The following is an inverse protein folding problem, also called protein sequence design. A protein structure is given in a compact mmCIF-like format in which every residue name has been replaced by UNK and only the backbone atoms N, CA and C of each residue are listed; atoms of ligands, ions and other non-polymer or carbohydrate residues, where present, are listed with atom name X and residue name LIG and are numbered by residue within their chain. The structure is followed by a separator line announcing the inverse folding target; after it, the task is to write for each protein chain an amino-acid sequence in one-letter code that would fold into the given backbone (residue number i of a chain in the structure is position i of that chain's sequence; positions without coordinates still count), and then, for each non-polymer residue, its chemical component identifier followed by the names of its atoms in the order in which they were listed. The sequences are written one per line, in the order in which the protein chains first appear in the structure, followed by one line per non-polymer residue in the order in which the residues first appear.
data_IF_748175140556
#
_entry.id   IF_748175140556
#
_cell.length_a   1.000
_cell.length_b   1.000
_cell.length_c   1.000
_cell.angle_alpha   90.00
_cell.angle_beta   90.00
_cell.angle_gamma   90.00
#
_symmetry.space_group_name_H-M   'P 1'
#
loop_
_entity.id
_entity.type
_entity.pdbx_description
1 polymer ?
#
# COMPACT_ATOMS: atom_id res chain seq x y z
N UNK A 1 -65.84 18.25 53.87
CA UNK A 1 -64.14 18.48 54.72
C UNK A 1 -63.60 17.27 54.12
N UNK A 2 -62.70 17.43 53.08
CA UNK A 2 -61.41 16.87 52.96
C UNK A 2 -61.55 15.09 52.40
N UNK A 3 -61.02 14.95 51.30
CA UNK A 3 -60.06 14.91 50.50
C UNK A 3 -59.51 13.65 49.72
N UNK A 4 -59.33 13.18 48.10
CA UNK A 4 -58.04 13.81 47.54
C UNK A 4 -57.15 12.76 47.24
N UNK A 5 -56.92 11.81 46.64
CA UNK A 5 -56.36 10.86 45.91
C UNK A 5 -56.48 10.82 44.13
N UNK A 6 -54.94 11.27 43.47
CA UNK A 6 -54.93 11.06 42.17
C UNK A 6 -54.39 9.96 41.88
N UNK A 7 -54.54 9.89 40.46
CA UNK A 7 -53.56 8.65 39.64
C UNK A 7 -52.06 8.70 39.87
N UNK A 8 -51.36 7.75 40.10
CA UNK A 8 -49.93 7.12 40.34
C UNK A 8 -49.61 7.20 38.59
N UNK A 9 -47.89 7.86 38.64
CA UNK A 9 -47.51 8.05 37.16
C UNK A 9 -47.20 6.23 36.93
N UNK A 10 -47.35 5.86 35.75
CA UNK A 10 -46.76 4.30 35.19
C UNK A 10 -45.07 5.10 34.98
N UNK A 11 -44.75 3.71 34.79
CA UNK A 11 -42.57 4.12 34.71
C UNK A 11 -42.56 3.62 33.26
N UNK A 12 -41.58 4.71 32.36
CA UNK A 12 -41.72 4.58 31.05
C UNK A 12 -41.21 3.05 30.46
N UNK A 13 -42.00 2.69 29.44
CA UNK A 13 -41.87 1.30 28.95
C UNK A 13 -40.44 1.55 28.23
N UNK A 14 -39.16 0.59 28.46
CA UNK A 14 -38.00 0.78 27.27
C UNK A 14 -38.56 0.90 25.56
N UNK A 15 -38.14 1.27 25.14
CA UNK A 15 -37.98 1.67 23.96
C UNK A 15 -37.22 0.34 23.56
N UNK A 16 -37.75 0.32 22.30
CA UNK A 16 -36.91 -1.33 21.54
C UNK A 16 -35.38 -0.93 21.04
N UNK A 17 -34.63 -1.58 21.81
CA UNK A 17 -33.11 -0.40 21.68
C UNK A 17 -32.89 -1.48 20.40
N UNK A 18 -33.18 -1.03 19.33
CA UNK A 18 -32.37 -1.55 17.14
C UNK A 18 -30.76 -1.90 18.30
N UNK A 19 -30.77 -2.84 18.54
CA UNK A 19 -29.46 -3.42 18.17
C UNK A 19 -28.91 -3.51 16.72
N UNK A 20 -28.33 -2.29 16.38
CA UNK A 20 -28.06 -1.97 15.41
C UNK A 20 -26.56 -3.44 15.21
N UNK A 21 -26.60 -4.32 15.08
CA UNK A 21 -25.95 -5.50 14.19
C UNK A 21 -25.14 -4.63 13.16
N UNK A 22 -23.63 -4.04 13.37
CA UNK A 22 -23.14 -3.87 12.82
C UNK A 22 -22.99 -5.03 11.71
N UNK A 23 -23.70 -5.67 10.59
CA UNK A 23 -22.76 -6.74 9.74
C UNK A 23 -21.68 -6.20 9.57
N UNK A 24 -20.98 -6.96 9.73
CA UNK A 24 -19.17 -6.91 9.00
C UNK A 24 -19.53 -6.33 8.01
N UNK A 25 -19.62 -5.73 7.09
CA UNK A 25 -19.90 -5.09 5.59
C UNK A 25 -18.23 -5.41 5.07
N UNK A 26 -17.82 -6.46 4.42
CA UNK A 26 -16.31 -6.75 3.93
C UNK A 26 -16.73 -5.55 2.63
N UNK A 27 -15.89 -4.27 2.82
CA UNK A 27 -16.19 -3.81 1.86
C UNK A 27 -15.34 -3.72 0.69
N UNK A 28 -16.04 -3.85 -0.46
CA UNK A 28 -14.88 -4.22 -1.80
C UNK A 28 -14.17 -3.02 -2.21
N UNK A 29 -13.17 -3.09 -2.35
CA UNK A 29 -11.96 -2.14 -2.94
C UNK A 29 -12.72 -1.50 -4.12
N UNK A 30 -12.21 -0.72 -5.10
CA UNK A 30 -11.32 1.05 -4.05
C UNK A 30 -12.34 1.49 -3.10
N UNK A 31 -12.18 1.42 -1.80
CA UNK A 31 -13.05 2.77 -0.72
C UNK A 31 -11.79 3.34 0.05
N UNK A 32 -12.41 4.40 0.86
CA UNK A 32 -11.69 5.57 2.01
C UNK A 32 -11.15 6.56 1.01
N UNK A 33 -11.86 6.58 -0.56
CA UNK A 33 -10.99 7.70 -1.45
C UNK A 33 -10.25 7.12 -2.50
N UNK A 34 -9.79 5.87 -2.01
CA UNK A 34 -8.62 5.13 -2.64
C UNK A 34 -9.46 5.31 -4.94
N UNK A 35 -8.76 5.73 -6.00
CA UNK A 35 -8.70 5.83 -7.05
C UNK A 35 -8.99 4.55 -7.94
N UNK A 36 -9.80 4.17 -8.28
CA UNK A 36 -10.23 3.16 -9.15
C UNK A 36 -9.02 2.95 -10.20
N UNK A 37 -9.24 1.38 -10.67
CA UNK A 37 -7.72 1.11 -11.40
C UNK A 37 -8.66 0.66 -12.96
N UNK A 38 -8.21 1.92 -13.65
CA UNK A 38 -9.16 1.68 -15.22
C UNK A 38 -8.38 0.54 -15.99
N UNK A 39 -7.53 0.54 -15.95
CA UNK A 39 -6.67 -1.02 -17.11
C UNK A 39 -6.07 -2.00 -16.15
N UNK A 40 -6.91 -2.73 -15.03
CA UNK A 40 -6.37 -3.51 -14.35
C UNK A 40 -5.61 -4.62 -14.86
N UNK A 41 -4.21 -5.10 -14.48
CA UNK A 41 -3.49 -6.33 -14.39
C UNK A 41 -4.00 -7.68 -14.32
N UNK A 42 -3.98 -8.31 -14.41
CA UNK A 42 -4.79 -9.97 -13.98
C UNK A 42 -3.87 -10.39 -12.95
N UNK A 43 -4.29 -11.01 -11.77
CA UNK A 43 -3.39 -11.27 -10.44
C UNK A 43 -2.92 -11.90 -10.40
N UNK A 44 -3.06 -12.98 -11.90
CA UNK A 44 -1.99 -13.87 -11.96
C UNK A 44 -0.75 -13.35 -12.16
N UNK A 45 0.12 -11.37 -12.33
CA UNK A 45 1.44 -10.92 -12.72
C UNK A 45 1.45 -11.25 -11.33
N UNK A 46 1.33 -11.05 -10.01
CA UNK A 46 1.58 -10.81 -8.52
C UNK A 46 1.22 -12.39 -7.73
N UNK A 47 0.78 -13.89 -9.31
CA UNK A 47 1.03 -14.57 -8.32
C UNK A 47 1.83 -15.88 -7.94
N UNK A 48 3.40 -15.25 -8.53
CA UNK A 48 4.85 -15.69 -8.46
C UNK A 48 5.58 -15.23 -7.50
N UNK A 49 6.81 -15.52 -7.43
CA UNK A 49 7.56 -14.87 -6.51
C UNK A 49 8.42 -13.32 -6.31
N UNK A 50 8.40 -12.44 -6.12
CA UNK A 50 9.09 -10.80 -6.29
C UNK A 50 10.16 -11.20 -6.91
N UNK A 51 10.93 -11.80 -6.28
CA UNK A 51 12.54 -12.04 -6.60
C UNK A 51 12.79 -12.20 -8.19
N UNK A 52 11.94 -12.78 -8.60
CA UNK A 52 12.07 -13.66 -9.93
C UNK A 52 11.20 -12.84 -11.14
N UNK A 53 10.28 -12.57 -10.09
CA UNK A 53 8.77 -11.60 -11.66
C UNK A 53 9.03 -10.39 -11.19
N UNK A 54 9.40 -9.68 -10.56
CA UNK A 54 9.42 -8.01 -9.97
C UNK A 54 10.51 -7.31 -10.99
N UNK A 55 11.95 -7.88 -11.04
CA UNK A 55 12.64 -7.26 -11.38
C UNK A 55 13.51 -8.37 -11.65
N UNK A 56 14.39 -7.97 -13.18
CA UNK A 56 15.19 -8.36 -13.86
C UNK A 56 16.53 -8.61 -13.19
N UNK A 57 17.37 -9.46 -13.47
CA UNK A 57 19.06 -8.66 -12.52
C UNK A 57 19.36 -7.85 -14.04
N UNK A 58 18.98 -7.59 -14.73
CA UNK A 58 20.09 -5.91 -15.38
C UNK A 58 18.72 -4.74 -14.69
N UNK A 59 17.81 -4.98 -14.72
CA UNK A 59 17.25 -3.75 -13.71
C UNK A 59 18.05 -4.22 -12.34
N UNK A 60 18.10 -4.79 -11.46
CA UNK A 60 18.54 -4.89 -10.28
C UNK A 60 19.60 -4.07 -10.10
N UNK A 61 20.92 -4.58 -11.10
CA UNK A 61 21.82 -3.51 -11.22
C UNK A 61 22.08 -2.61 -11.51
N UNK A 62 21.47 -2.04 -12.83
CA UNK A 62 20.51 -0.77 -13.12
C UNK A 62 20.39 -0.01 -11.89
N UNK A 63 19.79 -0.15 -10.67
CA UNK A 63 19.31 0.47 -9.72
C UNK A 63 20.14 0.56 -9.10
N UNK A 64 20.62 -0.45 -8.28
CA UNK A 64 21.90 -0.69 -7.10
C UNK A 64 22.91 -0.74 -7.52
N UNK A 65 23.48 -0.38 -8.51
CA UNK A 65 25.19 -0.58 -9.35
C UNK A 65 25.98 -1.52 -9.24
N UNK A 66 25.17 -3.12 -8.75
CA UNK A 66 25.93 -4.14 -8.70
C UNK A 66 24.65 -5.69 -8.67
N UNK A 67 25.62 -6.82 -9.04
CA UNK A 67 24.41 -7.69 -9.82
C UNK A 67 24.22 -8.33 -8.16
N UNK A 68 23.64 -7.92 -7.51
CA UNK A 68 22.80 -8.44 -6.10
C UNK A 68 21.70 -10.10 -5.72
N UNK A 69 22.01 -10.66 -5.47
CA UNK A 69 20.30 -11.70 -5.56
C UNK A 69 19.54 -11.40 -4.13
N UNK A 70 18.42 -11.37 -4.98
CA UNK A 70 16.83 -11.20 -4.14
C UNK A 70 16.55 -12.17 -2.56
N UNK A 71 16.82 -11.99 -1.63
CA UNK A 71 16.19 -12.19 -0.63
C UNK A 71 14.53 -12.84 -0.39
N UNK A 72 14.21 -13.72 -0.51
CA UNK A 72 12.49 -14.08 -0.57
C UNK A 72 12.42 -14.11 0.86
N UNK A 73 11.20 -13.52 1.30
CA UNK A 73 10.49 -13.01 2.17
C UNK A 73 8.63 -13.63 1.91
N UNK A 74 8.17 -15.03 2.44
CA UNK A 74 7.41 -15.50 1.83
C UNK A 74 6.26 -15.11 3.64
N UNK A 75 6.34 -14.89 4.27
CA UNK A 75 5.70 -14.50 5.75
C UNK A 75 5.58 -12.88 5.78
N UNK A 76 6.00 -11.76 5.32
CA UNK A 76 5.82 -10.74 4.94
C UNK A 76 4.87 -10.38 5.30
N UNK A 77 3.96 -9.40 5.53
CA UNK A 77 2.68 -8.25 5.35
C UNK A 77 3.28 -7.23 4.37
N UNK A 78 2.72 -6.60 3.10
CA UNK A 78 1.35 -7.52 2.96
C UNK A 78 1.25 -8.33 2.42
N UNK A 79 2.46 -9.72 1.76
CA UNK A 79 2.80 -10.54 1.31
C UNK A 79 3.66 -10.88 0.71
N UNK A 80 4.04 -11.81 -0.01
CA UNK A 80 5.27 -11.82 -0.55
C UNK A 80 6.23 -10.96 -1.17
N UNK A 81 7.62 -10.90 -0.61
CA UNK A 81 8.21 -9.96 -0.81
C UNK A 81 9.53 -10.15 -1.35
N UNK A 82 10.26 -9.52 -1.87
CA UNK A 82 11.84 -9.59 -2.54
C UNK A 82 12.35 -8.57 -1.45
N UNK A 83 13.92 -8.69 -1.18
CA UNK A 83 14.93 -7.41 -1.01
C UNK A 83 16.22 -7.95 -1.35
N UNK A 84 16.34 -7.09 -2.13
CA UNK A 84 18.01 -6.78 -2.56
C UNK A 84 18.76 -5.87 -1.69
N UNK A 85 20.11 -6.05 -1.04
CA UNK A 85 20.30 -5.27 -1.11
C UNK A 85 22.38 -5.16 -1.68
N UNK A 86 22.33 -3.74 -1.82
CA UNK A 86 23.60 -3.67 -2.24
C UNK A 86 24.37 -2.85 -1.03
N UNK A 87 25.30 -4.10 -0.04
CA UNK A 87 26.00 -3.97 1.45
C UNK A 87 27.26 -2.77 1.48
N UNK A 88 27.70 -2.45 -0.32
CA UNK A 88 28.90 -1.64 0.22
C UNK A 88 27.93 -0.39 -0.16
N UNK A 89 26.67 0.07 -0.25
CA UNK A 89 26.79 1.69 -0.70
C UNK A 89 25.45 1.63 0.58
N UNK A 90 24.74 0.30 1.14
CA UNK A 90 23.65 0.84 1.79
C UNK A 90 22.49 0.70 1.07
N UNK A 91 22.41 0.65 -0.17
CA UNK A 91 21.02 0.87 -0.32
C UNK A 91 20.17 0.04 -0.88
N UNK A 92 18.76 0.08 -0.56
CA UNK A 92 18.14 -1.49 -0.04
C UNK A 92 17.03 -0.71 -1.22
N UNK A 93 16.47 -1.86 -1.60
CA UNK A 93 15.26 -2.39 -2.68
C UNK A 93 14.54 -3.33 -2.28
N UNK A 94 12.94 -3.26 -1.67
CA UNK A 94 12.18 -4.03 -1.11
C UNK A 94 11.00 -3.87 -2.06
N UNK A 95 10.40 -4.78 -2.40
CA UNK A 95 8.92 -5.07 -3.60
C UNK A 95 8.29 -6.34 -2.98
N UNK A 96 7.37 -5.72 -2.06
CA UNK A 96 6.09 -6.66 -2.11
C UNK A 96 4.86 -6.86 -2.79
N UNK A 97 4.35 -8.13 -3.21
CA UNK A 97 3.30 -8.13 -3.76
C UNK A 97 1.87 -8.06 -2.43
N UNK A 98 1.26 -7.36 -2.66
CA UNK A 98 0.16 -6.76 -1.41
C UNK A 98 -1.15 -7.67 -1.56
N UNK A 99 -0.87 -9.07 -2.13
CA UNK A 99 -2.17 -9.50 -2.03
C UNK A 99 -2.27 -10.72 -1.16
N UNK A 100 -2.07 -10.80 0.39
CA UNK A 100 -2.35 -11.25 1.31
C UNK A 100 -3.92 -10.80 1.54
N UNK A 101 -4.37 -9.61 1.60
CA UNK A 101 -5.24 -8.70 1.98
C UNK A 101 -6.13 -8.49 1.50
N UNK A 102 -5.88 -8.45 0.02
CA UNK A 102 -6.93 -7.78 -1.50
C UNK A 102 -7.21 -6.57 -1.11
N UNK A 103 -6.52 -5.70 -0.96
CA UNK A 103 -7.17 -4.51 -0.53
C UNK A 103 -6.97 -3.39 -1.07
N UNK A 104 -5.86 -3.93 -2.60
CA UNK A 104 -5.38 -2.83 -3.43
C UNK A 104 -4.46 -1.55 -3.24
N UNK A 105 -5.02 -0.10 -3.27
CA UNK A 105 -4.63 0.92 -3.17
C UNK A 105 -5.13 0.98 -1.51
N UNK A 106 -6.51 0.97 -1.21
CA UNK A 106 -7.19 1.40 -0.31
C UNK A 106 -6.55 1.28 0.96
N UNK A 107 -5.91 0.01 0.81
CA UNK A 107 -4.75 -0.65 1.96
C UNK A 107 -4.10 0.54 2.65
N UNK A 108 -3.78 1.55 1.86
CA UNK A 108 -2.73 3.29 1.95
C UNK A 108 -3.35 3.78 1.98
N UNK A 109 -5.12 3.81 1.71
CA UNK A 109 -5.82 5.40 2.53
C UNK A 109 -6.57 5.00 3.62
N UNK A 110 -7.36 6.00 4.50
CA UNK A 110 -7.39 7.47 4.24
C UNK A 110 -5.67 8.15 3.76
N UNK A 111 -5.39 9.28 3.34
CA UNK A 111 -4.25 10.34 3.68
C UNK A 111 -3.82 9.96 4.80
N UNK A 112 -3.06 9.94 5.53
CA UNK A 112 -2.22 10.32 6.71
C UNK A 112 -2.04 11.47 6.62
N UNK A 113 -2.10 12.55 7.96
CA UNK A 113 -2.31 13.56 8.42
C UNK A 113 -0.54 13.97 8.10
N UNK A 114 -0.13 15.14 7.69
CA UNK A 114 1.43 15.79 8.05
C UNK A 114 1.90 15.48 9.43
N UNK A 115 1.53 15.83 10.36
CA UNK A 115 1.23 16.03 11.77
C UNK A 115 1.80 14.22 12.35
N UNK A 116 1.68 13.31 11.27
CA UNK A 116 2.46 12.20 11.75
C UNK A 116 3.86 11.80 11.38
N UNK A 117 4.43 13.04 11.01
CA UNK A 117 6.25 13.08 10.68
C UNK A 117 6.12 12.35 9.15
N UNK A 118 5.09 12.38 8.25
CA UNK A 118 5.15 11.36 7.03
C UNK A 118 4.45 12.27 5.79
N UNK A 119 5.12 12.74 4.68
CA UNK A 119 4.65 12.97 3.48
C UNK A 119 4.22 12.03 2.59
N UNK A 120 2.68 12.31 2.53
CA UNK A 120 2.02 11.10 1.59
C UNK A 120 1.27 11.89 0.37
N UNK A 121 1.78 11.42 -0.73
CA UNK A 121 1.34 12.00 -1.54
C UNK A 121 1.00 10.98 -3.35
N UNK A 122 -0.68 11.09 -3.94
CA UNK A 122 -1.07 10.77 -4.80
C UNK A 122 0.01 10.56 -6.01
N UNK A 123 0.28 10.13 -6.50
CA UNK A 123 1.08 9.92 -8.08
C UNK A 123 0.34 9.18 -9.45
N UNK A 124 1.45 8.81 -10.24
CA UNK A 124 0.89 7.98 -11.71
C UNK A 124 2.16 7.08 -11.22
N UNK A 125 1.86 5.61 -11.82
CA UNK A 125 3.32 4.94 -12.34
C UNK A 125 2.74 4.26 -13.29
N UNK A 126 3.50 4.06 -14.64
CA UNK A 126 2.90 3.49 -15.58
C UNK A 126 1.69 3.75 -16.20
N UNK A 127 1.21 4.93 -15.98
CA UNK A 127 -0.60 5.28 -15.92
C UNK A 127 -1.41 4.70 -15.18
N UNK A 128 -1.17 3.79 -14.04
CA UNK A 128 -1.69 3.42 -12.41
C UNK A 128 -1.92 4.34 -11.55
N UNK A 129 -3.06 4.28 -10.61
CA UNK A 129 -2.61 5.06 -9.49
C UNK A 129 -1.82 4.67 -8.78
N UNK A 130 -1.58 5.67 -8.04
CA UNK A 130 0.11 5.28 -6.95
C UNK A 130 -0.07 6.31 -5.96
N UNK A 131 0.68 5.60 -4.90
CA UNK A 131 0.77 6.48 -3.64
C UNK A 131 2.55 6.68 -3.21
N UNK A 132 2.81 7.82 -2.62
CA UNK A 132 4.03 8.01 -2.44
C UNK A 132 4.48 8.24 -0.70
N UNK A 133 4.80 7.51 -0.12
CA UNK A 133 4.98 8.07 1.57
C UNK A 133 6.68 8.19 1.48
N UNK A 134 6.70 8.91 2.49
CA UNK A 134 8.66 9.37 2.73
C UNK A 134 8.03 10.22 4.26
N UNK A 135 9.53 9.72 5.02
CA UNK A 135 9.39 10.88 6.33
C UNK A 135 9.62 12.06 5.34
N UNK A 136 9.41 12.66 6.83
CA UNK A 136 9.49 14.30 6.50
C UNK A 136 10.79 14.73 6.25
N UNK A 137 10.85 16.27 5.15
CA UNK A 137 12.22 16.52 4.30
C UNK A 137 13.53 16.60 5.00
N UNK A 138 13.62 16.46 6.33
CA UNK A 138 14.35 16.76 7.13
C UNK A 138 15.26 15.02 6.91
N UNK A 139 14.68 14.25 6.70
CA UNK A 139 15.42 12.68 6.79
C UNK A 139 14.89 11.97 5.34
N UNK A 140 15.15 11.89 4.29
CA UNK A 140 14.52 11.15 2.97
C UNK A 140 15.18 9.73 2.84
N UNK A 141 15.61 9.11 3.53
CA UNK A 141 16.40 7.95 3.69
C UNK A 141 15.63 6.77 2.98
N UNK A 142 14.39 7.01 3.34
CA UNK A 142 12.89 5.84 2.97
C UNK A 142 12.10 6.57 2.07
N UNK A 143 11.94 6.05 1.11
CA UNK A 143 10.47 6.43 0.30
C UNK A 143 9.66 4.93 -0.38
N UNK A 144 8.48 4.57 0.22
CA UNK A 144 7.68 3.65 -0.28
C UNK A 144 6.73 4.28 -1.50
N UNK A 145 6.51 3.62 -2.84
CA UNK A 145 5.57 3.26 -3.74
C UNK A 145 4.35 2.69 -3.49
N UNK A 146 3.10 2.65 -3.18
CA UNK A 146 2.34 1.43 -3.78
C UNK A 146 1.40 2.03 -4.72
N UNK A 147 1.76 0.90 -5.98
CA UNK A 147 1.13 1.25 -6.82
C UNK A 147 -0.14 0.05 -7.21
N UNK A 148 -1.51 0.50 -7.62
CA UNK A 148 -2.79 -0.30 -7.64
C UNK A 148 -2.54 -0.46 -9.29
N UNK A 149 -2.15 -2.27 -9.30
CA UNK A 149 -2.51 -2.59 -10.21
C UNK A 149 -4.07 -2.99 -10.82
N UNK A 150 -5.06 -3.39 -9.44
CA UNK A 150 -6.03 -3.78 -9.97
C UNK A 150 -6.91 -2.98 -9.01
N UNK A 151 -8.33 -2.91 -8.33
CA UNK A 151 -8.64 -2.34 -7.27
C UNK A 151 -8.48 -2.91 -6.28
N UNK A 152 -8.44 -4.48 -5.88
CA UNK A 152 -7.96 -5.23 -5.41
C UNK A 152 -6.59 -5.55 -4.21
N UNK A 153 -5.65 -5.03 -5.88
CA UNK A 153 -4.00 -5.97 -5.89
C UNK A 153 -3.21 -4.48 -6.16
N UNK A 154 -2.12 -4.71 -5.34
CA UNK A 154 -1.45 -3.36 -5.22
C UNK A 154 -0.20 -4.06 -5.29
N UNK A 155 1.00 -3.86 -6.03
CA UNK A 155 2.44 -3.83 -5.41
C UNK A 155 3.18 -2.51 -5.06
N UNK A 156 3.96 -2.85 -3.42
CA UNK A 156 4.77 -1.85 -3.10
C UNK A 156 6.11 -2.07 -3.49
N UNK A 157 6.72 -0.94 -3.36
CA UNK A 157 7.88 -0.62 -3.97
C UNK A 157 8.94 0.32 -3.04
N UNK A 158 9.67 -0.11 -1.79
CA UNK A 158 10.40 0.57 -1.16
C UNK A 158 11.78 0.40 -1.26
N UNK A 159 12.58 1.78 -1.02
CA UNK A 159 14.06 1.87 -1.37
C UNK A 159 14.18 2.71 0.22
N UNK A 160 15.94 2.21 0.61
CA UNK A 160 16.35 2.76 1.65
C UNK A 160 17.70 3.06 1.44
N UNK A 161 18.22 4.43 1.55
CA UNK A 161 19.48 4.35 1.37
C UNK A 161 20.14 5.14 2.58
N UNK A 162 21.49 4.82 3.29
CA UNK A 162 22.60 5.20 3.86
C UNK A 162 22.45 6.51 4.23
N UNK A 163 23.06 7.07 2.90
CA UNK A 163 23.18 8.40 3.12
C UNK A 163 22.24 9.23 2.13
N UNK A 164 21.73 10.56 2.51
CA UNK A 164 20.72 11.35 1.37
C UNK A 164 21.36 11.41 0.35
N UNK A 165 20.77 10.68 -0.90
CA UNK A 165 21.16 10.81 -2.37
C UNK A 165 20.99 12.37 -2.72
N UNK A 166 22.03 13.04 -3.08
CA UNK A 166 21.54 14.38 -3.61
C UNK A 166 19.96 14.36 -4.80
N UNK A 167 19.56 13.45 -4.63
CA UNK A 167 17.85 13.43 -5.43
C UNK A 167 16.98 12.56 -5.02
N UNK A 168 15.98 12.94 -4.97
CA UNK A 168 14.82 12.82 -3.81
C UNK A 168 14.42 11.43 -4.40
N UNK A 169 14.76 10.45 -2.96
CA UNK A 169 14.34 8.68 -2.62
C UNK A 169 12.98 8.94 -3.34
N UNK A 170 11.98 9.25 -3.38
CA UNK A 170 10.61 9.37 -3.99
C UNK A 170 10.81 9.17 -5.63
N UNK A 171 11.87 9.77 -6.22
CA UNK A 171 11.54 10.03 -7.26
C UNK A 171 12.72 8.97 -7.81
N UNK A 172 13.48 8.30 -7.54
CA UNK A 172 14.46 7.13 -7.48
C UNK A 172 13.29 5.59 -7.39
N UNK A 173 12.70 6.07 -6.24
CA UNK A 173 11.31 4.53 -5.80
C UNK A 173 10.56 4.59 -6.72
N UNK A 174 10.04 5.97 -7.37
CA UNK A 174 8.96 5.54 -8.52
C UNK A 174 9.55 4.95 -9.82
N UNK A 175 10.47 5.57 -10.23
CA UNK A 175 11.39 4.66 -11.53
C UNK A 175 11.80 3.38 -11.51
N UNK A 176 11.79 2.95 -9.87
CA UNK A 176 12.02 1.39 -9.71
C UNK A 176 10.38 0.75 -9.72
N UNK A 177 9.95 1.84 -9.48
CA UNK A 177 7.96 0.83 -9.49
C UNK A 177 7.81 0.95 -11.27
N UNK A 178 8.33 1.86 -11.63
CA UNK A 178 8.02 1.60 -13.20
C UNK A 178 8.70 0.46 -13.73
N UNK A 179 9.69 0.42 -13.37
CA UNK A 179 10.45 -0.78 -13.49
C UNK A 179 9.48 -2.64 -13.25
N UNK A 180 9.18 -1.99 -12.22
CA UNK A 180 8.66 -3.11 -11.72
C UNK A 180 7.35 -3.68 -12.31
N UNK A 181 6.47 -2.55 -12.64
CA UNK A 181 5.14 -2.44 -13.44
C UNK A 181 5.34 -2.92 -15.11
N UNK A 182 6.29 -2.27 -15.58
CA UNK A 182 6.94 -2.75 -17.18
C UNK A 182 7.19 -4.17 -17.16
N UNK A 183 7.77 -4.94 -15.94
CA UNK A 183 7.62 -6.10 -15.98
C UNK A 183 6.81 -7.23 -15.79
N UNK A 184 5.69 -6.48 -14.91
CA UNK A 184 4.73 -7.03 -15.11
C UNK A 184 3.57 -7.32 -15.86
N UNK A 185 3.26 -6.11 -16.62
CA UNK A 185 2.63 -5.57 -17.97
C UNK A 185 3.24 -6.76 -19.36
N UNK A 186 4.51 -6.71 -19.19
CA UNK A 186 5.09 -8.09 -19.77
C UNK A 186 4.74 -9.31 -19.77
N UNK A 187 4.61 -10.04 -18.48
CA UNK A 187 4.08 -10.88 -17.95
C UNK A 187 2.94 -11.36 -17.88
N UNK A 188 1.94 -10.30 -18.25
CA UNK A 188 0.18 -10.37 -18.23
C UNK A 188 -0.06 -10.32 -20.09
N UNK A 189 1.04 -10.18 -20.48
CA UNK A 189 1.15 -10.24 -22.37
C UNK A 189 0.59 -8.59 -23.08
N UNK A 190 1.30 -7.71 -22.25
CA UNK A 190 1.11 -6.45 -22.31
C UNK A 190 1.98 -5.17 -22.80
#
# INVERSE_FOLDING_TARGET
MLGGCGPYPQPPVPSPTTTRTIGATTRVPPYAGAPAVRDPLPVTVVSGEPCTTALTPGQVRQVLGAEVMGKIDREESPGRTCLWENRSTGTIIRVAFATRHRQGLSAVYPARSPDEGWVWRELRVAGFPAVATTPEPDQPWYCTVVVGLADDVAVEVSMVTRTASSGDQCTLTGQTAELVVATLRKRAGR
#
